data_IF_070199126612
#
_entry.id   IF_070199126612
#
_cell.length_a   1.000
_cell.length_b   1.000
_cell.length_c   1.000
_cell.angle_alpha   90.00
_cell.angle_beta   90.00
_cell.angle_gamma   90.00
#
_symmetry.space_group_name_H-M   'P 1'
#
loop_
_entity.id
_entity.type
_entity.pdbx_description
1 polymer ?
#
# COMPACT_ATOMS: atom_id res chain seq x y z
N UNK A 1 21.85 5.68 8.80
CA UNK A 1 22.78 4.68 9.46
C UNK A 1 21.47 3.02 9.31
N UNK A 2 21.35 2.53 8.20
CA UNK A 2 20.68 1.31 8.14
C UNK A 2 21.29 0.87 7.07
N UNK A 3 22.03 0.20 5.98
CA UNK A 3 22.26 -0.16 5.06
C UNK A 3 23.45 -1.82 5.64
N UNK A 4 23.00 -2.55 6.35
CA UNK A 4 23.04 -3.95 6.48
C UNK A 4 22.08 -4.43 6.98
N UNK A 5 20.89 -4.75 6.54
CA UNK A 5 19.77 -5.82 6.12
C UNK A 5 19.98 -6.18 4.72
N UNK A 6 20.39 -7.02 3.76
CA UNK A 6 20.13 -8.37 4.46
C UNK A 6 21.26 -9.83 3.70
N UNK A 7 22.44 -10.64 4.67
CA UNK A 7 22.65 -11.34 4.45
C UNK A 7 22.15 -12.59 3.93
N UNK A 8 20.58 -12.78 4.31
CA UNK A 8 19.69 -13.82 4.64
C UNK A 8 18.08 -13.21 4.12
N UNK A 9 17.51 -13.72 3.32
CA UNK A 9 16.03 -13.47 2.95
C UNK A 9 15.24 -13.59 3.98
N UNK A 10 14.11 -13.05 4.13
CA UNK A 10 13.81 -12.65 5.41
C UNK A 10 12.37 -14.11 5.16
N UNK A 11 12.00 -14.41 6.36
CA UNK A 11 11.50 -16.03 6.30
C UNK A 11 10.07 -15.79 6.01
N UNK A 12 9.73 -13.90 6.12
CA UNK A 12 8.36 -13.79 5.49
C UNK A 12 8.35 -12.84 4.80
N UNK A 13 7.05 -12.12 4.67
CA UNK A 13 7.14 -10.63 3.95
C UNK A 13 7.05 -9.67 5.25
N UNK A 14 7.93 -9.04 5.53
CA UNK A 14 7.80 -8.13 6.70
C UNK A 14 6.79 -6.89 6.83
N UNK A 15 6.68 -6.65 5.44
CA UNK A 15 6.40 -5.10 5.13
C UNK A 15 5.54 -5.48 3.37
N UNK A 16 4.13 -5.16 3.79
CA UNK A 16 4.06 -4.36 2.05
C UNK A 16 3.31 -3.34 2.34
N UNK A 17 3.07 -2.50 0.73
CA UNK A 17 2.40 -1.50 0.61
C UNK A 17 1.30 -1.31 -0.63
N UNK A 18 -0.02 -1.22 0.25
CA UNK A 18 -1.39 -1.42 -0.41
C UNK A 18 -1.14 0.05 -1.15
N UNK A 19 -1.49 0.28 -2.36
CA UNK A 19 -1.98 1.28 -2.81
C UNK A 19 -4.11 1.66 -2.89
N UNK A 20 -4.28 2.39 -1.55
CA UNK A 20 -5.54 2.34 -1.39
C UNK A 20 -6.18 4.14 -2.46
N UNK A 21 -5.59 5.04 -2.80
CA UNK A 21 -6.18 6.00 -3.79
C UNK A 21 -5.02 6.01 -4.83
N UNK A 22 -5.48 6.42 -6.21
CA UNK A 22 -4.20 7.07 -7.17
C UNK A 22 -4.20 8.72 -6.70
N UNK A 23 -5.25 9.62 -6.24
CA UNK A 23 -5.07 10.77 -6.11
C UNK A 23 -4.75 11.54 -5.09
N UNK A 24 -4.12 12.55 -4.54
CA UNK A 24 -4.10 12.80 -3.79
C UNK A 24 -4.35 14.56 -3.17
N UNK A 25 -4.94 14.63 -2.43
CA UNK A 25 -5.09 16.82 -2.54
C UNK A 25 -4.02 17.42 -2.33
N UNK A 26 -2.63 17.08 -1.75
CA UNK A 26 -1.47 17.67 -1.79
C UNK A 26 -0.64 17.74 -3.14
N UNK A 27 -0.30 18.60 -3.45
CA UNK A 27 1.08 18.96 -4.70
C UNK A 27 2.22 19.04 -4.12
N UNK A 28 3.00 17.51 -3.14
CA UNK A 28 4.31 17.72 -2.43
C UNK A 28 5.30 17.56 -4.24
N UNK A 29 6.10 18.68 -3.90
CA UNK A 29 7.53 19.02 -5.30
C UNK A 29 7.96 17.62 -5.33
N UNK A 30 8.15 16.53 -4.20
CA UNK A 30 8.90 15.31 -4.15
C UNK A 30 7.68 13.71 -4.24
N UNK A 31 6.38 14.04 -4.95
CA UNK A 31 5.68 12.92 -4.76
C UNK A 31 5.96 11.65 -5.38
N UNK A 32 6.88 10.46 -4.65
CA UNK A 32 6.80 9.33 -5.50
C UNK A 32 5.98 8.42 -5.85
N UNK A 33 4.69 9.02 -5.52
CA UNK A 33 3.70 7.82 -6.07
C UNK A 33 2.89 8.55 -7.12
N UNK A 34 3.32 10.18 -8.05
CA UNK A 34 2.85 10.61 -9.05
C UNK A 34 0.72 11.38 -8.71
N UNK A 35 0.65 10.91 -7.62
CA UNK A 35 -0.48 11.40 -7.20
C UNK A 35 -1.40 12.78 -7.58
N UNK A 36 -0.19 13.13 -7.74
CA UNK A 36 -0.89 14.94 -8.57
C UNK A 36 -1.42 15.00 -9.79
N UNK A 37 -1.19 13.73 -10.73
CA UNK A 37 -1.25 13.76 -12.36
C UNK A 37 -1.54 12.33 -12.39
N UNK A 38 -2.15 11.39 -11.45
CA UNK A 38 -3.05 9.82 -11.19
C UNK A 38 -4.76 10.31 -11.72
N UNK A 39 -5.32 9.76 -12.37
CA UNK A 39 -6.85 10.03 -12.37
C UNK A 39 -7.40 9.85 -10.83
N UNK A 40 -8.10 10.28 -10.83
CA UNK A 40 -8.68 9.86 -9.26
C UNK A 40 -9.47 8.61 -9.13
N UNK A 41 -9.07 7.01 -8.61
CA UNK A 41 -9.71 5.77 -8.60
C UNK A 41 -8.98 5.24 -7.41
N UNK A 42 -10.10 4.78 -6.56
CA UNK A 42 -10.19 3.67 -5.75
C UNK A 42 -10.14 2.08 -6.42
N UNK A 43 -9.26 1.37 -5.01
CA UNK A 43 -10.23 0.01 -5.66
C UNK A 43 -11.69 0.00 -5.48
N UNK A 44 -12.13 -0.88 -6.10
CA UNK A 44 -13.11 -1.58 -5.62
C UNK A 44 -13.09 -2.63 -4.29
N UNK A 45 -14.50 -2.48 -3.58
CA UNK A 45 -14.10 -3.03 -2.25
C UNK A 45 -14.28 -4.43 -2.56
N UNK A 46 -14.52 -5.24 -3.17
CA UNK A 46 -15.23 -6.56 -3.55
C UNK A 46 -13.65 -7.39 -3.67
N UNK A 47 -13.04 -6.19 -5.14
CA UNK A 47 -11.76 -6.75 -5.66
C UNK A 47 -10.64 -6.80 -4.30
N UNK A 48 -10.42 -5.38 -3.69
CA UNK A 48 -9.91 -5.30 -2.35
C UNK A 48 -9.91 -6.50 -1.29
N UNK A 49 -11.08 -7.36 -0.82
CA UNK A 49 -11.46 -8.15 -0.44
C UNK A 49 -10.83 -9.28 -0.91
N UNK A 50 -11.58 -9.31 -2.13
CA UNK A 50 -10.24 -11.12 -2.74
C UNK A 50 -8.88 -10.41 -2.78
N UNK A 51 -8.51 -9.64 -2.89
CA UNK A 51 -7.22 -9.61 -3.01
C UNK A 51 -6.29 -10.12 -1.52
N UNK A 52 -7.14 -9.23 -0.68
CA UNK A 52 -6.54 -9.61 0.64
C UNK A 52 -6.87 -11.25 1.16
N UNK A 53 -7.72 -11.86 0.68
CA UNK A 53 -8.00 -13.31 1.28
C UNK A 53 -6.64 -13.76 0.11
N UNK A 54 -6.67 -13.75 -0.53
CA UNK A 54 -5.69 -14.14 -1.76
C UNK A 54 -4.25 -13.99 -1.04
N UNK A 55 -3.83 -12.67 -0.74
CA UNK A 55 -2.25 -12.61 0.04
C UNK A 55 -2.42 -13.22 1.48
N UNK A 56 -3.76 -13.27 2.34
CA UNK A 56 -3.76 -14.39 3.30
C UNK A 56 -3.78 -15.90 3.14
N UNK A 57 -3.88 -16.28 2.32
CA UNK A 57 -4.04 -17.43 1.82
C UNK A 57 -2.39 -18.17 1.36
N UNK A 58 -1.76 -16.93 0.40
CA UNK A 58 -0.34 -17.06 -0.09
C UNK A 58 0.80 -17.21 1.30
N UNK A 59 0.75 -16.12 2.13
CA UNK A 59 1.26 -15.86 3.24
C UNK A 59 0.81 -16.69 4.54
N UNK A 60 -0.16 -17.36 4.43
CA UNK A 60 -0.75 -18.22 5.79
C UNK A 60 -0.85 -17.41 6.52
N UNK A 61 -1.34 -15.90 6.34
CA UNK A 61 -1.66 -14.36 7.00
C UNK A 61 -0.04 -14.04 8.18
N UNK A 62 0.95 -14.89 7.43
CA UNK A 62 2.54 -14.44 8.11
C UNK A 62 2.51 -13.21 7.47
N UNK A 63 2.23 -11.77 7.98
CA UNK A 63 2.61 -10.59 6.94
C UNK A 63 3.37 -9.65 8.52
N UNK A 64 4.60 -9.32 8.68
CA UNK A 64 4.87 -8.29 9.74
C UNK A 64 3.79 -7.19 9.61
N UNK A 65 3.97 -6.05 8.44
CA UNK A 65 3.30 -4.90 8.53
C UNK A 65 2.61 -4.48 7.15
N UNK A 66 1.38 -4.40 7.43
CA UNK A 66 0.59 -4.16 6.06
C UNK A 66 0.86 -1.96 6.30
N UNK A 67 1.13 -1.05 5.17
CA UNK A 67 0.94 -0.20 4.97
C UNK A 67 0.00 -0.08 4.12
N UNK A 68 -1.27 1.07 4.02
CA UNK A 68 -1.78 1.66 3.36
C UNK A 68 -1.54 2.96 3.09
N UNK A 69 -1.04 2.94 1.59
CA UNK A 69 -0.36 3.92 0.91
C UNK A 69 -1.34 4.86 -0.03
N UNK A 70 -0.57 5.15 -1.26
CA UNK A 70 -1.20 5.79 -2.75
C UNK A 70 -1.14 7.20 -2.27
N UNK A 71 -2.26 8.16 -2.57
CA UNK A 71 -2.20 9.31 -2.89
C UNK A 71 -2.53 9.95 -1.20
N UNK A 72 -3.99 10.08 -0.91
CA UNK A 72 -4.17 10.24 0.47
C UNK A 72 -5.60 9.38 0.23
N UNK A 73 -5.42 8.70 1.08
CA UNK A 73 -6.34 7.19 1.55
C UNK A 73 -7.19 8.16 2.40
N UNK A 74 -7.37 9.07 2.77
CA UNK A 74 -8.78 9.52 3.72
C UNK A 74 -9.01 10.68 3.08
N UNK A 75 -8.78 11.50 2.14
CA UNK A 75 -9.59 12.42 0.93
C UNK A 75 -11.05 11.95 0.82
N UNK A 76 -11.55 10.87 0.90
CA UNK A 76 -12.80 10.79 0.93
C UNK A 76 -13.53 10.15 1.36
N UNK A 77 -12.77 9.78 2.86
CA UNK A 77 -13.64 9.11 3.93
C UNK A 77 -13.65 10.33 5.20
N UNK A 78 -15.04 11.07 4.53
CA UNK A 78 -15.60 11.11 5.75
C UNK A 78 -15.99 9.53 6.21
N UNK A 79 -15.57 9.57 7.47
CA UNK A 79 -16.33 8.21 8.46
C UNK A 79 -17.70 8.64 8.62
#
# INVERSE_FOLDING_TARGET
MHYVEKLTPPTYLTKIHIHLADSCNLNCFGCSHFSQIAQSKFPDIQAYERDIKALSAVTQGFIGKIQLMGGEPLAKSKL
#
